data_IF_332014361266
#
_entry.id   IF_332014361266
#
_cell.length_a   1.000
_cell.length_b   1.000
_cell.length_c   1.000
_cell.angle_alpha   90.00
_cell.angle_beta   90.00
_cell.angle_gamma   90.00
#
_symmetry.space_group_name_H-M   'P 1'
#
loop_
_entity.id
_entity.type
_entity.pdbx_description
1 polymer ?
#
# COMPACT_ATOMS: atom_id res chain seq x y z
N UNK A 1 5.13 -14.69 -6.07
CA UNK A 1 3.95 -14.48 -4.97
C UNK A 1 3.68 -12.76 -5.55
N UNK A 2 5.00 -11.89 -4.79
CA UNK A 2 4.75 -10.69 -4.90
C UNK A 2 3.72 -9.91 -5.97
N UNK A 3 4.21 -10.39 -7.32
CA UNK A 3 3.18 -9.84 -8.51
C UNK A 3 1.80 -10.29 -8.41
N UNK A 4 1.68 -11.29 -7.87
CA UNK A 4 0.30 -11.77 -7.47
C UNK A 4 -0.73 -11.41 -7.28
N UNK A 5 -0.28 -10.70 -5.47
CA UNK A 5 -0.77 -10.16 -4.05
C UNK A 5 -1.20 -8.18 -5.00
N UNK A 6 0.56 -7.87 -5.32
CA UNK A 6 0.06 -6.73 -6.03
C UNK A 6 -1.01 -6.94 -7.12
N UNK A 7 -1.35 -7.70 -8.13
CA UNK A 7 -2.08 -7.49 -9.06
C UNK A 7 -3.64 -7.05 -8.24
N UNK A 8 -3.86 -8.39 -7.02
CA UNK A 8 -5.37 -8.46 -6.50
C UNK A 8 -5.02 -6.93 -5.68
N UNK A 9 -4.06 -6.28 -5.39
CA UNK A 9 -3.89 -5.46 -4.29
C UNK A 9 -4.76 -4.15 -5.38
N UNK A 10 -3.88 -3.89 -6.75
CA UNK A 10 -4.22 -2.94 -7.67
C UNK A 10 -5.65 -3.25 -7.83
N UNK A 11 -6.38 -4.49 -8.08
CA UNK A 11 -7.49 -4.51 -8.34
C UNK A 11 -8.83 -3.94 -7.31
N UNK A 12 -8.66 -3.96 -6.05
CA UNK A 12 -9.35 -3.95 -5.06
C UNK A 12 -9.24 -2.23 -5.10
N UNK A 13 -8.04 -1.71 -4.71
CA UNK A 13 -8.01 -0.23 -4.99
C UNK A 13 -8.69 0.61 -6.40
N UNK A 14 -8.93 0.07 -7.21
CA UNK A 14 -10.20 0.48 -8.23
C UNK A 14 -11.02 0.07 -7.94
N UNK A 15 -11.61 -0.07 -6.90
CA UNK A 15 -12.70 0.40 -6.46
C UNK A 15 -13.12 1.12 -5.71
N UNK A 16 -12.07 2.28 -5.42
CA UNK A 16 -12.15 3.49 -5.28
C UNK A 16 -13.21 4.22 -6.05
N UNK A 17 -13.88 5.25 -5.15
CA UNK A 17 -15.05 5.68 -6.10
C UNK A 17 -16.35 5.19 -6.24
N UNK A 18 -16.49 3.69 -6.35
CA UNK A 18 -17.36 2.62 -6.78
C UNK A 18 -18.14 2.19 -5.25
N UNK A 19 -17.20 2.24 -4.23
CA UNK A 19 -18.03 2.00 -2.93
C UNK A 19 -17.31 2.62 -2.06
N UNK A 20 -17.68 2.26 -0.56
CA UNK A 20 -17.57 3.03 0.63
C UNK A 20 -15.81 3.11 0.96
N UNK A 21 -14.97 4.37 0.97
CA UNK A 21 -13.63 4.28 0.85
C UNK A 21 -13.01 3.78 2.10
N UNK A 22 -13.92 3.27 3.19
CA UNK A 22 -13.44 2.63 4.58
C UNK A 22 -13.36 1.28 4.26
N UNK A 23 -14.21 0.78 3.06
CA UNK A 23 -14.40 -0.98 3.11
C UNK A 23 -13.43 -0.30 1.96
N UNK A 24 -12.88 0.12 1.02
CA UNK A 24 -11.51 -0.68 -0.08
C UNK A 24 -10.22 0.06 0.86
N UNK A 25 -10.40 1.20 1.75
CA UNK A 25 -8.83 0.87 2.68
C UNK A 25 -8.97 0.00 3.97
N UNK A 26 -9.97 -0.95 4.37
CA UNK A 26 -10.03 -2.21 5.32
C UNK A 26 -9.70 -3.30 4.08
N UNK A 27 -10.21 -3.84 3.17
CA UNK A 27 -9.89 -4.42 2.57
C UNK A 27 -8.03 -4.13 1.65
N UNK A 28 -7.97 -3.08 1.54
CA UNK A 28 -6.84 -3.19 0.53
C UNK A 28 -5.53 -2.95 1.69
N UNK A 29 -5.39 -1.69 2.44
CA UNK A 29 -4.18 -1.51 3.57
C UNK A 29 -4.51 -2.37 4.33
N UNK A 30 -5.46 -2.35 5.00
CA UNK A 30 -5.42 -3.03 5.98
C UNK A 30 -5.07 -4.71 6.32
N UNK A 31 -6.25 -5.68 5.19
CA UNK A 31 -5.43 -6.91 4.67
C UNK A 31 -4.50 -6.90 3.86
N UNK A 32 -5.24 -6.44 2.73
CA UNK A 32 -3.92 -6.99 1.51
C UNK A 32 -2.40 -6.49 2.14
N UNK A 33 -2.20 -4.83 1.99
CA UNK A 33 -1.22 -4.51 2.12
C UNK A 33 -0.33 -4.94 3.14
N UNK A 34 -1.07 -5.03 4.64
CA UNK A 34 -0.19 -4.57 6.00
C UNK A 34 -0.12 -6.32 6.28
N UNK A 35 -0.92 -7.57 5.87
CA UNK A 35 -1.21 -8.53 6.33
C UNK A 35 -0.17 -9.57 5.00
N UNK A 36 0.13 -9.02 3.88
CA UNK A 36 0.55 -9.97 2.97
C UNK A 36 1.78 -9.27 2.30
N UNK A 37 1.34 -7.94 1.88
CA UNK A 37 2.08 -7.41 0.43
C UNK A 37 3.72 -6.62 1.44
N UNK A 38 3.35 -6.24 3.10
CA UNK A 38 4.54 -5.54 3.56
C UNK A 38 5.39 -6.91 4.25
N UNK A 39 4.67 -8.29 4.91
CA UNK A 39 5.58 -9.14 4.98
C UNK A 39 6.56 -9.75 4.12
N UNK A 40 6.13 -9.55 2.64
CA UNK A 40 7.08 -10.31 1.18
C UNK A 40 8.04 -9.10 1.09
N UNK A 41 7.79 -7.53 1.46
CA UNK A 41 8.33 -6.18 1.37
C UNK A 41 9.85 -6.56 2.38
N UNK A 42 9.49 -6.97 3.92
CA UNK A 42 10.35 -7.10 4.65
C UNK A 42 11.18 -7.97 4.77
N UNK A 43 10.79 -9.35 4.33
CA UNK A 43 11.48 -10.47 3.41
C UNK A 43 12.50 -10.25 2.00
N UNK A 44 12.31 -9.21 1.57
CA UNK A 44 13.20 -9.10 0.65
C UNK A 44 14.37 -8.23 0.85
N UNK A 45 15.77 -8.47 0.67
CA UNK A 45 16.57 -7.98 1.33
C UNK A 45 16.52 -6.68 0.69
N UNK A 46 17.48 -5.41 1.95
CA UNK A 46 17.66 -3.97 1.40
C UNK A 46 18.33 -4.09 0.16
N UNK A 47 17.75 -3.13 -0.76
CA UNK A 47 18.75 -3.34 -1.95
C UNK A 47 17.81 -2.71 -3.11
N UNK A 48 17.90 -2.57 -4.49
CA UNK A 48 16.96 -1.94 -5.84
C UNK A 48 15.89 -3.00 -5.78
N UNK A 49 15.76 -4.13 -5.59
CA UNK A 49 14.29 -4.75 -6.09
C UNK A 49 13.77 -4.70 -4.53
N UNK A 50 14.42 -4.36 -3.35
CA UNK A 50 12.79 -4.21 -2.42
C UNK A 50 12.32 -2.59 -2.75
N UNK A 51 13.28 -1.67 -3.29
CA UNK A 51 13.03 0.26 -3.26
C UNK A 51 11.95 -0.15 -4.75
N UNK A 52 12.06 -0.98 -6.11
CA UNK A 52 11.50 -1.13 -6.94
C UNK A 52 9.94 -1.71 -6.49
N UNK A 53 9.94 -2.84 -5.61
CA UNK A 53 8.88 -3.45 -5.20
C UNK A 53 7.83 -2.61 -4.36
N UNK A 54 8.58 -1.50 -3.52
CA UNK A 54 7.60 -0.38 -2.49
C UNK A 54 7.20 0.37 -3.77
N UNK A 55 8.08 1.31 -4.88
CA UNK A 55 7.62 1.67 -5.37
C UNK A 55 6.00 1.14 -6.83
N UNK A 56 6.52 0.18 -7.06
CA UNK A 56 5.02 -0.61 -7.40
C UNK A 56 3.63 -0.16 -6.67
N UNK A 57 3.92 -0.72 -5.47
CA UNK A 57 3.07 -0.87 -3.99
C UNK A 57 2.25 0.71 -4.33
N UNK A 58 3.28 1.85 -4.15
CA UNK A 58 2.95 3.41 -4.07
C UNK A 58 2.24 3.84 -5.78
N UNK A 59 2.85 3.55 -6.69
CA UNK A 59 2.19 3.58 -8.03
C UNK A 59 0.66 3.02 -7.97
N UNK A 60 0.28 1.99 -7.03
CA UNK A 60 -1.18 1.63 -7.22
C UNK A 60 -2.38 2.75 -5.94
N UNK A 61 -1.66 3.88 -5.31
CA UNK A 61 -2.37 4.10 -4.36
C UNK A 61 -3.05 5.50 -5.37
N UNK A 62 -4.67 5.53 -4.98
CA UNK A 62 -5.74 6.79 -5.32
C UNK A 62 -4.73 8.14 -5.08
N UNK A 63 -4.40 9.06 -5.65
CA UNK A 63 -3.88 10.09 -5.50
C UNK A 63 -4.99 10.94 -4.14
N UNK A 64 -6.68 10.68 -4.64
CA UNK A 64 -7.60 11.58 -3.65
C UNK A 64 -7.49 11.13 -2.14
N UNK A 65 -6.90 10.19 -1.56
CA UNK A 65 -6.39 9.55 -0.35
C UNK A 65 -5.75 10.50 0.25
N UNK A 66 -4.42 11.33 -0.35
CA UNK A 66 -4.29 11.84 0.24
C UNK A 66 -3.89 13.69 0.58
N UNK A 67 -5.14 14.30 -0.83
CA UNK A 67 -5.38 15.55 -0.68
C UNK A 67 -5.77 16.55 0.29
N UNK A 68 -6.33 16.10 1.28
CA UNK A 68 -6.49 16.82 2.63
C UNK A 68 -6.02 16.05 3.91
N UNK A 69 -4.69 15.39 3.63
CA UNK A 69 -3.57 14.82 4.12
C UNK A 69 -3.00 16.78 4.89
N UNK A 70 -2.67 16.87 6.03
CA UNK A 70 -1.90 17.63 6.78
C UNK A 70 -0.09 17.37 5.92
N UNK A 71 0.62 17.87 5.76
CA UNK A 71 1.90 18.06 5.63
C UNK A 71 2.49 16.65 6.77
N UNK A 72 3.20 15.93 6.16
CA UNK A 72 4.10 14.76 7.34
C UNK A 72 2.68 13.99 8.10
N UNK A 73 1.78 14.22 7.43
CA UNK A 73 0.72 13.23 7.85
C UNK A 73 0.64 11.88 6.57
N UNK A 74 0.04 10.69 7.20
CA UNK A 74 -0.71 9.56 6.53
C UNK A 74 -1.85 9.49 6.72
N UNK A 75 -1.99 7.97 6.28
CA UNK A 75 -3.22 7.41 6.52
C UNK A 75 -2.49 6.16 7.39
N UNK A 76 -3.87 6.10 8.92
CA UNK A 76 -3.01 5.45 9.96
C UNK A 76 -2.58 3.93 9.28
N UNK A 77 -3.26 3.55 8.16
CA UNK A 77 -3.29 2.23 7.77
C UNK A 77 -1.71 2.00 7.31
N UNK A 78 -1.31 2.73 6.76
CA UNK A 78 -0.17 2.96 6.04
C UNK A 78 1.32 3.54 6.78
N UNK A 79 0.48 3.49 7.99
CA UNK A 79 1.80 3.95 8.92
C UNK A 79 3.34 2.57 8.95
N UNK A 80 2.69 1.30 9.41
CA UNK A 80 3.91 0.24 8.98
C UNK A 80 4.56 0.22 7.93
N UNK A 81 3.97 0.52 6.67
CA UNK A 81 4.39 0.39 5.74
C UNK A 81 5.60 1.56 4.91
N UNK A 82 4.88 3.07 5.42
CA UNK A 82 6.05 4.23 5.90
C UNK A 82 7.50 4.29 6.64
N UNK A 83 7.28 3.49 7.94
CA UNK A 83 8.06 2.65 8.89
C UNK A 83 9.08 1.92 7.90
N UNK A 84 8.90 1.28 7.20
CA UNK A 84 9.35 0.11 5.99
C UNK A 84 10.18 1.01 5.16
N UNK A 85 9.53 1.95 4.36
CA UNK A 85 10.38 3.13 3.17
C UNK A 85 11.15 3.36 4.07
N UNK A 86 11.63 4.07 5.36
CA UNK A 86 12.45 4.65 6.31
C UNK A 86 13.77 3.90 6.52
N UNK A 87 13.94 2.73 6.60
CA UNK A 87 14.72 1.47 6.93
C UNK A 87 15.62 1.21 5.74
#
# INVERSE_FOLDING_TARGET
FFLLLLQLFSNVLLWDGIVQEDAVRDLGLSKLLNRYLLLNLLNTPPGPDNIEKCSKVVACFPERWFRDLESGSTLPELLNFCQHLLQ
#
